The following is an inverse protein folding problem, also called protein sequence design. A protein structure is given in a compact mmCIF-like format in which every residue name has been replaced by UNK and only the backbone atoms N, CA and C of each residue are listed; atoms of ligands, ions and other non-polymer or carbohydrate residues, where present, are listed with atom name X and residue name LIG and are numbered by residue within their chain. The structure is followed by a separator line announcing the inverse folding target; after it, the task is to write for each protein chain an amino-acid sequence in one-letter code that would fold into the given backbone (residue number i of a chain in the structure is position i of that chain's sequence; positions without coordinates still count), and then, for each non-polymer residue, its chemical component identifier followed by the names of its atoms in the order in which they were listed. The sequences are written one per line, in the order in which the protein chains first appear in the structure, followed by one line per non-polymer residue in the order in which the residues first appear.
data_IF_252574753680
#
_entry.id   IF_252574753680
#
_cell.length_a   1.000
_cell.length_b   1.000
_cell.length_c   1.000
_cell.angle_alpha   90.00
_cell.angle_beta   90.00
_cell.angle_gamma   90.00
#
_symmetry.space_group_name_H-M   'P 1'
#
loop_
_entity.id
_entity.type
_entity.pdbx_description
1 polymer ?
#
# COMPACT_ATOMS: atom_id res chain seq x y z
N UNK A 1 15.05 4.33 -6.36
CA UNK A 1 13.68 4.38 -6.11
C UNK A 1 13.18 2.87 -5.81
N UNK A 2 12.21 2.42 -5.22
CA UNK A 2 11.94 1.01 -5.33
C UNK A 2 10.69 0.38 -5.46
N UNK A 3 10.98 -0.89 -6.10
CA UNK A 3 10.06 -1.67 -6.88
C UNK A 3 9.05 -2.24 -5.59
N UNK A 4 7.47 -2.01 -5.90
CA UNK A 4 6.61 -2.81 -5.21
C UNK A 4 6.63 -4.25 -4.99
N UNK A 5 7.76 -5.28 -5.55
CA UNK A 5 8.17 -6.15 -4.95
C UNK A 5 9.20 -6.17 -4.01
N UNK A 6 10.01 -5.13 -4.29
CA UNK A 6 11.25 -4.77 -3.00
C UNK A 6 10.57 -4.52 -1.80
N UNK A 7 9.63 -3.47 -1.84
CA UNK A 7 8.76 -3.44 -0.49
C UNK A 7 8.53 -4.19 0.38
N UNK A 8 7.64 -5.33 -0.88
CA UNK A 8 7.03 -6.52 0.12
C UNK A 8 8.06 -7.66 0.77
N UNK A 9 9.02 -7.61 -0.07
CA UNK A 9 9.85 -8.42 0.70
C UNK A 9 10.48 -7.91 1.90
N UNK A 10 10.81 -6.58 1.74
CA UNK A 10 11.71 -5.91 2.84
C UNK A 10 10.88 -6.48 4.04
N UNK A 11 9.30 -5.79 3.70
CA UNK A 11 8.00 -6.43 4.76
C UNK A 11 7.96 -7.91 5.46
N UNK A 12 8.60 -8.61 4.62
CA UNK A 12 7.79 -10.50 4.85
C UNK A 12 8.85 -10.50 5.44
N UNK A 13 10.97 -10.21 5.33
CA UNK A 13 11.72 -10.77 6.06
C UNK A 13 11.16 -9.99 7.82
N UNK A 14 10.49 -9.33 7.76
CA UNK A 14 10.10 -8.07 9.42
C UNK A 14 9.17 -8.50 10.23
N UNK A 15 8.12 -9.02 9.56
CA UNK A 15 6.97 -9.43 10.00
C UNK A 15 6.78 -10.76 9.97
N UNK A 16 5.56 -11.42 11.15
CA UNK A 16 5.39 -12.91 10.84
C UNK A 16 4.41 -12.72 9.15
N UNK A 17 4.44 -14.26 8.55
CA UNK A 17 4.15 -14.20 7.32
C UNK A 17 2.48 -14.25 6.82
N UNK A 18 1.81 -14.32 7.76
CA UNK A 18 0.53 -13.91 8.06
C UNK A 18 0.38 -11.79 7.62
N UNK A 19 1.20 -11.43 8.39
CA UNK A 19 0.93 -9.76 8.31
C UNK A 19 1.76 -9.26 7.04
N UNK A 20 2.36 -9.73 6.33
CA UNK A 20 2.62 -8.83 5.14
C UNK A 20 1.90 -8.25 4.31
N UNK A 21 2.01 -7.92 3.45
CA UNK A 21 1.01 -7.18 2.67
C UNK A 21 0.85 -8.13 1.49
N UNK A 22 -0.25 -8.71 1.07
CA UNK A 22 -0.60 -9.56 -0.63
C UNK A 22 0.35 -8.77 -1.86
N UNK A 23 -0.69 -7.13 -2.02
CA UNK A 23 -0.78 -6.64 -2.75
C UNK A 23 0.24 -5.24 -2.59
N UNK A 24 0.72 -4.61 -3.48
CA UNK A 24 1.38 -2.79 -3.01
C UNK A 24 1.20 -2.41 -4.56
N UNK A 25 0.91 -1.19 -4.47
CA UNK A 25 0.59 -0.10 -5.41
C UNK A 25 1.03 0.93 -4.83
N UNK A 26 1.88 1.81 -6.02
CA UNK A 26 2.34 3.13 -5.92
C UNK A 26 1.13 4.04 -6.23
N UNK A 27 0.91 5.18 -5.56
CA UNK A 27 0.08 6.25 -5.95
C UNK A 27 1.02 7.88 -5.58
N UNK A 28 0.20 8.46 -6.62
CA UNK A 28 1.32 10.11 -6.40
C UNK A 28 0.64 10.49 -5.01
N UNK A 29 0.18 10.62 -4.12
CA UNK A 29 -0.31 10.58 -3.04
C UNK A 29 -1.45 10.15 -2.43
N UNK A 30 -1.62 10.30 -1.03
CA UNK A 30 -3.28 9.29 -0.48
C UNK A 30 -4.22 10.47 -0.47
N UNK A 31 -5.54 10.02 -0.52
CA UNK A 31 -6.64 11.18 -0.52
C UNK A 31 -6.54 11.66 1.03
N UNK A 32 -6.94 12.55 0.70
CA UNK A 32 -6.82 13.61 2.20
C UNK A 32 -8.13 14.26 2.40
N UNK A 33 -8.74 14.72 3.44
CA UNK A 33 -10.20 15.44 3.67
C UNK A 33 -9.54 16.92 3.87
N UNK A 34 -10.59 17.33 3.98
CA UNK A 34 -9.94 19.00 4.22
C UNK A 34 -9.34 19.27 5.55
N UNK A 35 -9.02 18.57 6.39
CA UNK A 35 -8.37 17.87 7.43
C UNK A 35 -6.76 17.82 7.56
N UNK A 36 -7.02 17.49 6.30
CA UNK A 36 -5.25 16.57 5.51
C UNK A 36 -5.27 15.08 6.16
N UNK A 37 -6.37 14.45 7.07
CA UNK A 37 -6.67 13.20 6.94
C UNK A 37 -6.55 12.31 6.26
N UNK A 38 -5.87 11.28 6.37
CA UNK A 38 -6.17 9.86 5.45
C UNK A 38 -8.07 9.68 4.94
N UNK A 39 -8.47 9.69 3.89
CA UNK A 39 -9.58 9.58 3.58
C UNK A 39 -9.53 7.58 3.49
N UNK A 40 -9.88 6.77 4.60
CA UNK A 40 -9.35 5.60 3.91
C UNK A 40 -10.20 5.02 3.49
N UNK A 41 -11.47 5.08 3.52
CA UNK A 41 -12.51 4.63 2.42
C UNK A 41 -12.33 5.05 0.95
N UNK A 42 -11.34 5.93 0.46
CA UNK A 42 -10.94 6.44 -0.73
C UNK A 42 -9.93 5.85 -1.27
N UNK A 43 -9.44 5.22 0.07
CA UNK A 43 -8.02 4.24 -0.28
C UNK A 43 -8.84 2.71 -1.23
N UNK A 44 -9.02 2.20 -2.51
CA UNK A 44 -9.41 1.25 -3.13
C UNK A 44 -7.71 1.06 -3.93
N UNK A 45 -8.16 -0.85 -4.13
CA UNK A 45 -7.40 -0.83 -5.44
C UNK A 45 -7.34 -0.82 -6.32
N UNK A 46 -6.19 -1.01 -7.37
CA UNK A 46 -6.57 -0.60 -8.40
C UNK A 46 -7.26 -1.39 -9.38
N UNK A 47 -8.19 -1.51 -10.31
CA UNK A 47 -9.08 -2.38 -11.00
C UNK A 47 -8.21 -3.47 -11.52
N UNK A 48 -7.41 -3.38 -12.31
CA UNK A 48 -6.28 -4.66 -12.65
C UNK A 48 -5.23 -4.99 -11.33
N UNK A 49 -5.83 -5.09 -10.50
CA UNK A 49 -4.66 -5.51 -9.36
C UNK A 49 -4.89 -7.14 -8.67
N UNK A 50 -5.04 -7.60 -9.96
CA UNK A 50 -5.08 -9.20 -9.65
C UNK A 50 -6.64 -9.71 -10.46
#
# INVERSE_FOLDING_TARGET
EATTGELREFVRERVAAYKYPRYVWLVPGLPKGPTGKILRREVQPPEDLG
#
